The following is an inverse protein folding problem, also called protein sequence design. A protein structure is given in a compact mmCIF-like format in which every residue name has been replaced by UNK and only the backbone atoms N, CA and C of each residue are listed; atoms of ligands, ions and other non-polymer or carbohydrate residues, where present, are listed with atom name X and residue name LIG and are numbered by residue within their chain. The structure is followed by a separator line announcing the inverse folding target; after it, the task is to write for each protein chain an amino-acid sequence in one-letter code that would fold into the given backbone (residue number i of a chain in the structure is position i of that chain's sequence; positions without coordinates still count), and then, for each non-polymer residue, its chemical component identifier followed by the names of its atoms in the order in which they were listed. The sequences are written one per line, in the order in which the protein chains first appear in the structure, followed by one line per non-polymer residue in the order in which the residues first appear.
data_IF_947097466217
#
_entry.id   IF_947097466217
#
_cell.length_a   1.000
_cell.length_b   1.000
_cell.length_c   1.000
_cell.angle_alpha   90.00
_cell.angle_beta   90.00
_cell.angle_gamma   90.00
#
_symmetry.space_group_name_H-M   'P 1'
#
loop_
_entity.id
_entity.type
_entity.pdbx_description
1 polymer ?
#
# COMPACT_ATOMS: atom_id res chain seq x y z
N UNK A 1 0.25 -24.68 -6.25
CA UNK A 1 1.39 -23.80 -5.91
C UNK A 1 1.46 -22.73 -5.09
N UNK A 2 2.09 -22.68 -4.12
CA UNK A 2 2.58 -22.00 -3.54
C UNK A 2 3.55 -20.78 -3.84
N UNK A 3 2.97 -19.15 -3.29
CA UNK A 3 3.60 -18.70 -3.73
C UNK A 3 3.46 -17.81 -4.45
N UNK A 4 2.13 -16.92 -4.98
CA UNK A 4 1.86 -15.98 -5.76
C UNK A 4 1.69 -14.64 -4.62
N UNK A 5 3.46 -14.34 -4.87
CA UNK A 5 3.04 -12.66 -3.95
C UNK A 5 2.32 -12.07 -4.47
N UNK A 6 1.17 -11.53 -4.60
CA UNK A 6 0.58 -10.33 -5.15
C UNK A 6 1.42 -9.49 -5.01
N UNK A 7 1.46 -8.17 -5.87
CA UNK A 7 1.58 -7.38 -5.78
C UNK A 7 0.45 -6.05 -5.73
N UNK A 8 0.40 -5.34 -4.87
CA UNK A 8 -0.57 -4.38 -4.73
C UNK A 8 -0.18 -3.12 -4.57
N UNK A 9 -0.84 -1.84 -5.69
CA UNK A 9 -0.73 -0.71 -5.99
C UNK A 9 -1.12 0.01 -4.74
N UNK A 10 -0.41 0.61 -3.66
CA UNK A 10 -0.38 1.48 -2.71
C UNK A 10 -0.03 3.06 -3.15
N UNK A 11 -0.83 3.62 -2.52
CA UNK A 11 -0.51 4.99 -2.71
C UNK A 11 0.07 5.89 -1.02
N UNK A 12 1.18 5.92 -1.04
CA UNK A 12 1.93 6.73 -0.07
C UNK A 12 1.25 7.70 0.68
N UNK A 13 1.26 7.75 1.79
CA UNK A 13 0.98 8.91 3.46
C UNK A 13 2.26 9.37 3.53
N UNK A 14 3.47 8.77 3.57
CA UNK A 14 4.44 9.70 3.98
C UNK A 14 5.51 9.37 3.11
N UNK A 15 6.81 9.73 2.60
CA UNK A 15 7.50 9.12 2.66
C UNK A 15 8.41 8.08 2.63
N UNK A 16 8.41 7.01 1.88
CA UNK A 16 8.63 5.70 2.04
C UNK A 16 10.39 5.56 0.89
N UNK A 17 11.41 4.75 1.83
CA UNK A 17 11.85 4.32 0.57
C UNK A 17 11.70 2.87 0.34
N UNK A 18 11.61 2.50 -0.70
CA UNK A 18 11.48 1.09 -1.20
C UNK A 18 12.86 -0.06 -0.98
N UNK A 19 12.43 -1.23 -0.99
CA UNK A 19 13.41 -2.04 -0.73
C UNK A 19 14.79 -1.94 -1.58
N UNK A 20 15.03 -1.20 -3.37
CA UNK A 20 15.70 -0.63 -3.94
C UNK A 20 16.49 0.87 -3.31
N UNK A 21 15.84 0.73 -2.28
CA UNK A 21 16.74 2.31 -2.03
C UNK A 21 16.45 3.01 -2.43
N UNK A 22 15.15 3.35 -3.42
CA UNK A 22 14.28 4.30 -3.71
C UNK A 22 13.70 5.35 -3.07
N UNK A 23 14.10 6.07 -3.10
CA UNK A 23 12.63 7.66 -2.13
C UNK A 23 11.84 7.89 -2.88
N UNK A 24 10.61 7.61 -2.15
CA UNK A 24 9.07 7.94 -2.71
C UNK A 24 8.41 9.36 -1.77
N UNK A 25 8.38 10.49 -2.54
CA UNK A 25 7.70 11.54 -1.82
C UNK A 25 6.11 10.83 -1.88
N UNK A 26 6.08 11.57 -0.56
CA UNK A 26 4.15 11.17 0.11
C UNK A 26 3.12 11.56 -0.97
N UNK A 27 2.06 10.94 -1.58
CA UNK A 27 1.52 10.80 -2.61
C UNK A 27 1.98 10.33 -3.72
N UNK A 28 3.11 9.79 -3.76
CA UNK A 28 3.73 8.76 -4.91
C UNK A 28 2.94 7.27 -5.06
N UNK A 29 2.67 6.59 -5.59
CA UNK A 29 2.09 5.42 -5.96
C UNK A 29 3.58 4.72 -6.28
N UNK A 30 3.15 2.90 -5.55
CA UNK A 30 4.58 2.35 -5.62
C UNK A 30 3.77 1.27 -5.32
N UNK A 31 4.77 -0.19 -5.87
CA UNK A 31 4.17 -1.52 -6.00
C UNK A 31 4.62 -2.10 -4.63
N UNK A 32 3.84 -2.73 -3.98
CA UNK A 32 4.71 -3.50 -2.92
C UNK A 32 4.07 -4.55 -2.69
N UNK A 33 4.73 -5.93 -2.58
CA UNK A 33 3.68 -7.30 -1.85
C UNK A 33 2.73 -7.11 -0.33
N UNK A 34 1.99 -7.77 -1.36
CA UNK A 34 0.76 -7.78 -0.32
C UNK A 34 1.09 -7.98 1.44
N UNK A 35 2.33 -8.86 1.60
CA UNK A 35 2.97 -9.41 2.74
C UNK A 35 3.73 -8.32 3.39
N UNK A 36 3.34 -7.18 3.11
CA UNK A 36 4.10 -5.76 3.98
C UNK A 36 2.93 -4.53 3.85
N UNK A 37 2.11 -5.18 3.22
CA UNK A 37 1.01 -4.01 3.00
C UNK A 37 0.53 -4.09 4.52
N UNK A 38 0.23 -4.87 4.99
CA UNK A 38 -0.40 -4.90 6.98
C UNK A 38 0.74 -4.36 7.49
N UNK A 39 2.07 -4.25 7.73
CA UNK A 39 2.82 -3.63 8.32
C UNK A 39 3.02 -1.81 7.57
N UNK A 40 2.88 -1.89 6.41
CA UNK A 40 3.00 -0.40 5.78
C UNK A 40 1.73 0.17 6.34
N UNK A 41 0.18 -0.35 6.02
CA UNK A 41 -0.66 0.04 6.92
C UNK A 41 -0.53 0.76 8.80
N UNK A 42 -0.44 -0.54 9.11
CA UNK A 42 0.25 -0.55 10.84
C UNK A 42 0.76 0.46 11.10
N UNK A 43 2.04 0.99 10.06
CA UNK A 43 2.94 1.96 10.48
C UNK A 43 2.90 3.12 9.96
N UNK A 44 1.74 3.16 9.52
CA UNK A 44 0.96 4.65 8.52
C UNK A 44 1.70 4.74 8.07
N UNK A 45 2.56 4.27 6.77
CA UNK A 45 3.21 4.52 5.89
C UNK A 45 2.18 4.80 4.64
N UNK A 46 1.44 3.81 4.37
CA UNK A 46 0.65 4.11 3.76
C UNK A 46 -1.48 4.36 4.23
N UNK A 47 -2.09 4.68 3.38
CA UNK A 47 -4.04 4.56 4.08
C UNK A 47 -4.18 3.83 2.74
N UNK A 48 -4.43 2.57 3.27
CA UNK A 48 -5.43 1.75 2.56
C UNK A 48 -6.77 2.66 2.81
N UNK A 49 -7.06 2.99 1.56
CA UNK A 49 -8.96 3.42 1.86
C UNK A 49 -9.34 1.91 1.35
N UNK A 50 -9.64 1.36 2.76
CA UNK A 50 -10.30 0.29 3.06
C UNK A 50 -12.08 1.06 3.71
N UNK A 51 -12.02 2.42 3.05
CA UNK A 51 -13.32 2.76 2.46
C UNK A 51 -13.28 2.61 0.93
N UNK A 52 -13.77 1.16 0.58
CA UNK A 52 -14.71 1.17 -0.17
C UNK A 52 -16.29 1.40 0.84
N UNK A 53 -16.42 2.82 0.91
CA UNK A 53 -18.17 3.26 1.07
C UNK A 53 -18.53 2.43 0.05
N UNK A 54 -18.92 1.45 0.17
CA UNK A 54 -19.59 0.67 -0.01
C UNK A 54 -21.42 1.66 0.24
N UNK A 55 -21.65 2.84 -0.25
CA UNK A 55 -22.72 3.90 -1.13
C UNK A 55 -23.63 2.91 -1.46
N UNK A 56 -24.47 1.61 -0.86
CA UNK A 56 -25.63 1.03 -1.45
C UNK A 56 -26.08 2.28 -0.66
N UNK A 57 -26.35 2.87 -1.96
CA UNK A 57 -27.80 3.52 -1.54
C UNK A 57 -29.28 3.19 -1.95
N UNK A 58 -29.87 2.31 -0.83
CA UNK A 58 -30.94 1.90 -1.01
C UNK A 58 -31.59 2.09 0.51
#
# INVERSE_FOLDING_TARGET
MPGMSSMVTVTLKTPWTDSAGIGHPEGSTVRVPETVLDELVSTGVIVTDATETWVTCD
#
